data_IF_937479910523
#
_entry.id   IF_937479910523
#
_cell.length_a   1.000
_cell.length_b   1.000
_cell.length_c   1.000
_cell.angle_alpha   90.00
_cell.angle_beta   90.00
_cell.angle_gamma   90.00
#
_symmetry.space_group_name_H-M   'P 1'
#
loop_
_entity.id
_entity.type
_entity.pdbx_description
1 polymer ?
#
# COMPACT_ATOMS: atom_id res chain seq x y z
N UNK A 1 11.55 -43.56 3.81
CA UNK A 1 12.22 -42.77 4.55
C UNK A 1 13.03 -41.65 4.06
N UNK A 2 12.47 -40.34 3.66
CA UNK A 2 13.32 -39.15 3.36
C UNK A 2 12.43 -38.02 3.57
N UNK A 3 12.10 -37.69 5.30
CA UNK A 3 11.59 -36.42 5.14
C UNK A 3 12.38 -34.76 4.40
N UNK A 4 11.92 -34.63 3.50
CA UNK A 4 12.21 -33.38 2.79
C UNK A 4 11.71 -32.94 4.01
N UNK A 5 12.96 -31.35 4.52
CA UNK A 5 12.55 -30.76 4.85
C UNK A 5 11.70 -29.68 4.54
N UNK A 6 11.00 -28.88 5.01
CA UNK A 6 10.00 -27.94 4.09
C UNK A 6 11.17 -26.70 4.11
N UNK A 7 11.01 -25.96 3.46
CA UNK A 7 11.52 -24.62 3.10
C UNK A 7 10.21 -23.83 3.84
N UNK A 8 10.59 -23.62 4.72
CA UNK A 8 9.47 -22.14 5.23
C UNK A 8 9.64 -21.30 4.53
N UNK A 9 8.86 -21.19 3.18
CA UNK A 9 8.90 -19.70 2.48
C UNK A 9 8.86 -18.70 3.16
N UNK A 10 9.85 -17.97 3.11
CA UNK A 10 9.56 -16.12 3.61
C UNK A 10 8.77 -15.22 3.25
N UNK A 11 7.29 -15.10 3.61
CA UNK A 11 6.72 -13.98 2.64
C UNK A 11 7.65 -12.73 2.94
N UNK A 12 8.09 -12.81 1.31
CA UNK A 12 8.39 -11.37 1.61
C UNK A 12 7.18 -10.16 1.61
N UNK A 13 7.25 -9.64 2.82
CA UNK A 13 6.67 -8.44 1.98
C UNK A 13 7.05 -6.95 1.42
N UNK A 14 6.40 -6.67 0.68
CA UNK A 14 6.60 -5.45 -0.18
C UNK A 14 6.52 -4.09 0.65
N UNK A 15 7.32 -2.70 0.82
CA UNK A 15 6.78 -2.04 1.09
C UNK A 15 6.62 -0.88 -0.39
N UNK A 16 5.24 -0.29 -0.79
CA UNK A 16 5.26 -0.40 -1.90
C UNK A 16 5.20 2.05 -2.05
N UNK A 17 6.13 2.50 -2.01
CA UNK A 17 6.08 4.15 -1.64
C UNK A 17 5.54 5.25 -2.64
N UNK A 18 4.73 5.64 -2.30
CA UNK A 18 4.05 6.79 -3.46
C UNK A 18 4.35 8.42 -3.00
N UNK A 19 5.50 8.87 -3.70
CA UNK A 19 5.86 10.09 -4.01
C UNK A 19 4.37 11.63 -4.66
N UNK A 20 3.54 11.73 -3.69
CA UNK A 20 2.31 12.79 -4.06
C UNK A 20 2.45 14.05 -3.62
N UNK A 21 2.19 14.68 -5.21
CA UNK A 21 2.16 16.59 -4.65
C UNK A 21 1.18 17.15 -5.49
N UNK A 22 -0.16 17.54 -4.95
CA UNK A 22 -1.35 18.25 -5.96
C UNK A 22 -1.87 17.22 -6.98
N UNK A 23 -2.36 15.94 -6.27
CA UNK A 23 -2.66 15.06 -7.02
C UNK A 23 -3.93 14.19 -6.35
N UNK A 24 -4.56 15.24 -5.89
CA UNK A 24 -5.45 14.16 -4.92
C UNK A 24 -6.62 12.67 -5.57
N UNK A 25 -6.87 13.24 -6.90
CA UNK A 25 -7.68 12.46 -7.77
C UNK A 25 -6.62 11.37 -8.31
N UNK A 26 -6.00 11.82 -8.64
CA UNK A 26 -4.92 9.95 -9.47
C UNK A 26 -4.82 9.34 -8.02
N UNK A 27 -3.91 9.97 -6.97
CA UNK A 27 -3.50 9.30 -5.60
C UNK A 27 -5.22 8.07 -5.47
N UNK A 28 -6.38 8.68 -4.85
CA UNK A 28 -7.59 8.08 -5.08
C UNK A 28 -7.67 7.02 -6.31
N UNK A 29 -7.58 7.16 -7.13
CA UNK A 29 -7.55 5.93 -8.05
C UNK A 29 -6.44 4.94 -8.02
N UNK A 30 -5.12 5.60 -7.88
CA UNK A 30 -3.87 4.77 -7.65
C UNK A 30 -4.25 3.64 -6.57
N UNK A 31 -4.59 4.27 -4.86
CA UNK A 31 -5.11 3.52 -4.12
C UNK A 31 -6.08 2.88 -4.05
N UNK A 32 -6.93 2.93 -4.72
CA UNK A 32 -8.01 2.32 -5.25
C UNK A 32 -7.85 0.72 -6.40
N UNK A 33 -7.19 1.00 -7.30
CA UNK A 33 -6.11 0.09 -7.93
C UNK A 33 -5.34 -0.74 -6.92
N UNK A 34 -4.60 -0.37 -6.71
CA UNK A 34 -3.86 -0.70 -5.38
C UNK A 34 -4.37 -2.31 -4.52
N UNK A 35 -5.67 -1.50 -4.24
CA UNK A 35 -6.98 -2.73 -3.08
C UNK A 35 -7.65 -3.91 -3.96
N UNK A 36 -7.10 -3.44 -5.39
CA UNK A 36 -7.65 -4.53 -6.39
C UNK A 36 -6.94 -5.39 -6.83
N UNK A 37 -5.50 -5.72 -6.72
CA UNK A 37 -4.36 -6.10 -7.25
C UNK A 37 -4.50 -7.67 -6.57
N UNK A 38 -4.12 -8.91 -7.12
CA UNK A 38 -4.08 -9.99 -7.21
C UNK A 38 -3.08 -10.33 -6.05
N UNK A 39 -1.87 -9.63 -5.85
CA UNK A 39 -1.41 -9.36 -4.34
C UNK A 39 -1.96 -8.62 -3.26
N UNK A 40 -2.51 -9.10 -2.10
CA UNK A 40 -2.96 -8.43 -0.75
C UNK A 40 -2.45 -7.52 -0.54
N UNK A 41 -3.24 -6.04 -0.19
CA UNK A 41 -3.07 -5.51 0.24
C UNK A 41 -2.71 -5.68 1.93
N UNK A 42 -1.90 -5.45 3.06
CA UNK A 42 -1.68 -5.71 4.05
C UNK A 42 -0.94 -6.73 4.65
N UNK A 43 -1.30 -7.53 3.54
CA UNK A 43 -0.58 -9.47 3.53
C UNK A 43 0.55 -9.10 2.84
N UNK A 44 0.46 -9.20 1.77
CA UNK A 44 2.14 -9.09 0.83
C UNK A 44 2.89 -7.98 0.32
N UNK A 45 1.93 -6.40 0.91
CA UNK A 45 2.62 -5.75 1.12
C UNK A 45 1.82 -4.23 1.43
N UNK A 46 2.61 -3.61 1.98
CA UNK A 46 1.99 -2.39 2.72
C UNK A 46 2.11 -0.60 1.74
N UNK A 47 1.37 0.28 2.08
CA UNK A 47 1.73 1.57 1.16
C UNK A 47 2.21 2.95 2.57
N UNK A 48 3.26 3.41 1.44
CA UNK A 48 3.46 4.61 2.30
C UNK A 48 3.25 6.06 1.21
N UNK A 49 2.72 7.00 1.51
CA UNK A 49 2.47 8.02 0.91
C UNK A 49 3.03 8.99 1.04
N UNK A 50 4.17 9.43 0.41
CA UNK A 50 5.00 10.80 1.08
C UNK A 50 3.89 11.91 0.31
N UNK A 51 3.60 12.96 1.22
CA UNK A 51 3.20 13.96 0.40
C UNK A 51 4.32 14.81 0.75
N UNK A 52 4.08 16.00 -0.66
CA UNK A 52 5.23 17.03 -1.15
C UNK A 52 4.35 18.25 -0.26
N UNK A 53 4.21 18.70 0.68
CA UNK A 53 3.51 19.04 1.35
C UNK A 53 1.99 20.00 0.48
N UNK A 54 0.94 18.74 0.11
CA UNK A 54 0.12 19.80 -1.24
C UNK A 54 -0.61 20.28 -0.63
N UNK A 55 -1.16 21.42 -1.69
CA UNK A 55 -1.73 22.60 -1.46
C UNK A 55 -3.75 22.11 -1.76
N UNK A 56 -3.60 20.97 -2.46
CA UNK A 56 -5.36 20.20 -2.50
C UNK A 56 -5.57 19.15 -1.52
N UNK A 57 -6.76 18.07 -1.63
CA UNK A 57 -7.06 17.40 -0.72
C UNK A 57 -6.07 15.99 -1.08
N UNK A 58 -5.09 16.34 -0.94
CA UNK A 58 -4.29 14.96 -1.36
C UNK A 58 -4.02 13.85 0.04
N UNK A 59 -3.76 14.96 1.31
CA UNK A 59 -3.91 14.66 2.80
C UNK A 59 -4.78 13.76 2.79
N UNK A 60 -6.18 14.12 2.72
CA UNK A 60 -7.50 13.46 3.00
C UNK A 60 -8.01 12.46 2.56
N UNK A 61 -6.87 12.45 1.18
CA UNK A 61 -7.27 10.88 0.50
C UNK A 61 -6.58 9.92 1.42
N UNK A 62 -5.34 10.55 1.65
CA UNK A 62 -4.28 9.34 2.18
C UNK A 62 -5.17 9.10 3.41
N UNK A 63 -5.66 10.04 4.07
CA UNK A 63 -5.89 9.46 5.51
C UNK A 63 -7.39 8.89 5.55
N UNK A 64 -8.23 8.75 4.53
CA UNK A 64 -9.68 7.88 4.13
C UNK A 64 -8.95 6.45 4.06
N UNK A 65 -7.92 6.25 3.39
CA UNK A 65 -7.27 5.31 2.57
C UNK A 65 -6.63 4.61 4.31
N UNK A 66 -6.29 4.94 4.96
CA UNK A 66 -5.35 4.72 6.38
C UNK A 66 -6.35 4.14 7.58
N UNK A 67 -7.64 4.78 7.68
CA UNK A 67 -9.07 4.89 8.32
C UNK A 67 -9.56 3.05 7.70
N UNK A 68 -9.70 2.58 6.21
CA UNK A 68 -9.98 1.55 6.31
C UNK A 68 -8.95 0.50 5.82
N UNK A 69 -7.71 0.84 5.67
CA UNK A 69 -6.05 -0.13 6.00
C UNK A 69 -5.71 0.41 6.27
N UNK A 70 -5.25 0.20 7.79
CA UNK A 70 -4.19 0.35 8.78
C UNK A 70 -2.23 0.24 8.08
N UNK A 71 -2.16 -0.23 7.00
CA UNK A 71 -0.93 -0.51 6.81
C UNK A 71 -0.61 0.00 5.72
N UNK A 72 -1.84 1.18 5.06
CA UNK A 72 -1.40 2.14 4.05
C UNK A 72 -1.42 3.43 5.53
N UNK A 73 -0.13 4.38 4.99
CA UNK A 73 0.63 5.08 5.76
C UNK A 73 1.02 6.53 4.99
#
# INVERSE_FOLDING_TARGET
MRFGKGQKMLLMRALMVILNKDNAEKLRECLKSLVNQSAKLCDDFEVLVLDGASGDNSSRVAESFSKLYPCVK
#
